data_IF_336897097466
#
_entry.id   IF_336897097466
#
_cell.length_a   1.000
_cell.length_b   1.000
_cell.length_c   1.000
_cell.angle_alpha   90.00
_cell.angle_beta   90.00
_cell.angle_gamma   90.00
#
_symmetry.space_group_name_H-M   'P 1'
#
loop_
_entity.id
_entity.type
_entity.pdbx_description
1 polymer ?
#
# COMPACT_ATOMS: atom_id res chain seq x y z
N UNK A 1 -21.75 -0.61 1.86
CA UNK A 1 -22.85 -1.31 1.63
C UNK A 1 -24.00 -0.75 1.51
N UNK A 2 -24.70 -0.22 2.82
CA UNK A 2 -25.89 0.14 2.65
C UNK A 2 -26.38 1.35 2.04
N UNK A 3 -25.37 2.03 1.72
CA UNK A 3 -25.20 3.35 0.88
C UNK A 3 -25.93 3.15 -0.65
N UNK A 4 -26.02 1.90 -1.05
CA UNK A 4 -25.96 2.06 -2.71
C UNK A 4 -25.74 0.37 -2.97
N UNK A 5 -24.54 -0.16 -2.61
CA UNK A 5 -23.59 -1.20 -3.45
C UNK A 5 -24.21 -2.97 -2.66
N UNK A 6 -25.19 -2.35 -1.65
CA UNK A 6 -26.11 -3.87 -0.80
C UNK A 6 -27.59 -4.46 -2.12
N UNK A 7 -27.66 -3.37 -2.96
CA UNK A 7 -28.47 -3.88 -3.86
C UNK A 7 -29.23 -2.78 -4.96
N UNK A 8 -29.02 -1.84 -4.91
CA UNK A 8 -29.11 -0.32 -5.42
C UNK A 8 -28.36 0.14 -6.68
N UNK A 9 -27.54 -0.03 -6.68
CA UNK A 9 -26.32 -0.03 -7.41
C UNK A 9 -25.93 -0.94 -8.86
N UNK A 10 -26.13 -0.68 -9.79
CA UNK A 10 -25.13 -1.13 -10.52
C UNK A 10 -23.75 -1.30 -11.20
N UNK A 11 -23.10 -2.39 -10.96
CA UNK A 11 -21.82 -2.45 -10.73
C UNK A 11 -20.98 -2.23 -12.81
N UNK A 12 -22.07 -1.91 -13.12
CA UNK A 12 -21.98 -1.64 -15.09
C UNK A 12 -21.62 -0.36 -15.62
N UNK A 13 -22.65 0.54 -15.10
CA UNK A 13 -22.77 1.66 -14.98
C UNK A 13 -23.51 2.82 -13.50
N UNK A 14 -22.98 3.31 -13.03
CA UNK A 14 -24.20 3.71 -11.95
C UNK A 14 -23.27 5.78 -12.02
N UNK A 15 -24.66 6.23 -12.59
CA UNK A 15 -24.75 7.81 -12.30
C UNK A 15 -24.86 8.21 -10.92
N UNK A 16 -24.05 9.91 -10.87
CA UNK A 16 -24.03 10.20 -9.47
C UNK A 16 -25.47 10.83 -9.34
N UNK A 17 -26.17 10.45 -8.12
CA UNK A 17 -27.30 10.73 -7.86
C UNK A 17 -27.01 12.26 -6.97
N UNK A 18 -27.33 13.76 -7.30
CA UNK A 18 -27.34 14.57 -6.36
C UNK A 18 -28.68 15.00 -6.26
N UNK A 19 -29.46 14.30 -6.06
CA UNK A 19 -30.92 14.71 -5.60
C UNK A 19 -30.94 14.45 -3.80
N UNK A 20 -31.64 15.15 -3.07
CA UNK A 20 -31.62 15.15 -1.39
C UNK A 20 -33.00 14.14 -1.11
N UNK A 21 -32.61 12.86 -1.97
CA UNK A 21 -33.27 11.54 -1.34
C UNK A 21 -32.03 11.32 -0.72
N UNK A 22 -33.37 10.06 0.49
CA UNK A 22 -32.20 9.82 1.80
C UNK A 22 -30.85 8.80 1.45
N UNK A 23 -31.44 7.91 0.15
CA UNK A 23 -30.44 7.12 -0.06
C UNK A 23 -28.93 7.90 -0.93
N UNK A 24 -29.22 9.12 -1.80
CA UNK A 24 -28.00 9.97 -2.04
C UNK A 24 -27.49 10.92 -0.93
N UNK A 25 -27.81 11.31 -0.33
CA UNK A 25 -27.25 12.33 1.05
C UNK A 25 -26.90 11.00 2.07
N UNK A 26 -27.25 9.94 2.46
CA UNK A 26 -26.15 8.83 2.91
C UNK A 26 -25.29 8.34 2.11
N UNK A 27 -25.13 8.05 0.90
CA UNK A 27 -23.82 7.93 -0.06
C UNK A 27 -23.05 9.16 0.41
N UNK A 28 -23.70 10.52 0.25
CA UNK A 28 -22.67 11.73 0.13
C UNK A 28 -21.59 11.52 1.82
N UNK A 29 -22.87 11.26 2.61
CA UNK A 29 -21.96 10.95 4.25
C UNK A 29 -20.98 9.87 3.97
N UNK A 30 -21.65 9.17 3.58
CA UNK A 30 -20.17 7.72 3.82
C UNK A 30 -18.91 8.17 2.78
N UNK A 31 -19.20 9.18 1.66
CA UNK A 31 -18.08 9.52 1.20
C UNK A 31 -17.49 10.59 1.74
N UNK A 32 -18.20 11.57 2.70
CA UNK A 32 -17.16 12.49 3.77
C UNK A 32 -17.02 11.77 4.79
N UNK A 33 -17.51 10.20 5.32
CA UNK A 33 -16.87 9.54 6.13
C UNK A 33 -15.16 8.98 5.67
N UNK A 34 -15.24 8.26 4.67
CA UNK A 34 -14.39 7.96 3.85
C UNK A 34 -13.23 8.88 3.93
N UNK A 35 -13.53 10.32 3.38
CA UNK A 35 -12.51 11.38 3.13
C UNK A 35 -11.66 11.45 3.95
N UNK A 36 -12.70 11.88 5.53
CA UNK A 36 -12.14 11.70 7.15
C UNK A 36 -11.01 10.44 7.17
N UNK A 37 -11.58 9.23 7.03
CA UNK A 37 -10.55 8.44 7.09
C UNK A 37 -9.31 8.54 6.48
N UNK A 38 -9.19 9.24 5.41
CA UNK A 38 -7.78 9.52 4.65
C UNK A 38 -6.86 9.78 5.24
N UNK A 39 -7.36 10.68 6.18
CA UNK A 39 -6.69 11.48 7.09
C UNK A 39 -6.13 10.68 8.59
N UNK A 40 -7.14 9.96 8.71
CA UNK A 40 -6.83 8.99 10.07
C UNK A 40 -4.98 8.49 9.54
N UNK A 41 -5.24 7.68 8.30
CA UNK A 41 -4.11 7.16 7.96
C UNK A 41 -2.55 7.65 7.90
N UNK A 42 -2.73 9.04 8.13
CA UNK A 42 -1.28 9.73 8.15
C UNK A 42 -1.16 9.52 9.18
N UNK A 43 -1.98 8.86 10.53
CA UNK A 43 -1.62 8.74 11.87
C UNK A 43 -0.48 7.05 11.98
N UNK A 44 -0.84 6.38 10.54
CA UNK A 44 -0.07 4.75 10.90
C UNK A 44 1.67 5.60 10.25
N UNK A 45 1.38 6.58 9.54
CA UNK A 45 2.97 7.26 8.80
C UNK A 45 3.52 7.80 10.86
N UNK A 46 2.74 8.80 11.43
CA UNK A 46 3.30 9.39 12.28
C UNK A 46 3.76 8.03 13.71
N UNK A 47 2.72 6.69 13.55
CA UNK A 47 3.45 5.98 14.30
C UNK A 47 4.70 5.02 14.06
N UNK A 48 4.61 5.34 12.99
CA UNK A 48 6.23 5.10 12.16
C UNK A 48 7.43 5.81 12.37
N UNK A 49 7.73 6.92 12.18
CA UNK A 49 8.24 7.69 12.83
C UNK A 49 8.24 7.82 13.86
N UNK A 50 7.57 7.60 14.84
CA UNK A 50 7.83 7.71 15.97
C UNK A 50 8.27 6.68 16.90
N UNK A 51 8.10 4.86 15.91
CA UNK A 51 8.97 4.32 16.29
C UNK A 51 9.98 4.05 15.73
N UNK A 52 10.63 4.94 15.00
CA UNK A 52 11.84 5.02 14.65
C UNK A 52 11.70 4.12 13.30
N UNK A 53 11.12 3.55 12.91
CA UNK A 53 10.70 2.71 11.92
C UNK A 53 10.78 2.77 10.17
N UNK A 54 11.42 4.40 10.21
CA UNK A 54 11.33 4.53 9.36
C UNK A 54 11.59 4.11 7.63
N UNK A 55 12.09 3.02 7.75
CA UNK A 55 12.32 1.86 6.69
C UNK A 55 11.06 2.00 6.54
N UNK A 56 9.77 1.91 6.82
CA UNK A 56 8.39 1.71 7.34
C UNK A 56 7.51 3.00 5.90
N UNK A 57 8.41 4.01 5.97
CA UNK A 57 7.66 4.88 4.92
C UNK A 57 8.35 4.81 3.56
N UNK A 58 7.82 3.72 2.91
CA UNK A 58 7.92 3.82 1.34
C UNK A 58 7.39 4.54 0.42
N UNK A 59 8.38 4.82 -0.43
CA UNK A 59 8.45 5.97 -1.78
C UNK A 59 6.66 5.62 -1.90
N UNK A 60 6.30 4.48 -1.81
CA UNK A 60 4.94 4.42 -3.11
C UNK A 60 3.52 4.63 -1.56
N UNK A 61 4.23 4.31 -0.36
CA UNK A 61 3.36 4.95 0.77
C UNK A 61 3.09 6.25 1.03
N UNK A 62 4.09 6.97 0.52
CA UNK A 62 4.22 8.66 0.52
C UNK A 62 3.64 9.27 -0.22
N UNK A 63 3.62 8.63 -1.51
CA UNK A 63 2.77 8.94 -2.66
C UNK A 63 1.63 8.78 -2.68
N UNK A 64 0.90 7.77 -2.22
CA UNK A 64 -0.39 6.91 -2.23
C UNK A 64 -0.95 7.84 -1.00
N UNK A 65 -0.88 8.03 -0.14
CA UNK A 65 -0.93 8.80 1.43
C UNK A 65 -1.15 10.09 1.07
N UNK A 66 0.14 10.94 0.49
CA UNK A 66 0.22 12.09 -0.07
C UNK A 66 -0.94 12.46 -0.85
N UNK A 67 -1.30 11.18 -2.09
CA UNK A 67 -2.01 12.25 -2.88
C UNK A 67 -3.55 11.65 -2.60
N UNK A 68 -3.88 10.74 -2.37
CA UNK A 68 -4.87 10.41 -1.91
C UNK A 68 -6.18 10.95 -1.47
N UNK A 69 -5.48 11.86 -0.39
CA UNK A 69 -6.45 12.83 0.00
C UNK A 69 -7.12 14.26 -0.57
N UNK A 70 -5.93 14.14 -1.34
CA UNK A 70 -6.34 15.43 -2.26
C UNK A 70 -7.01 15.23 -3.63
N UNK A 71 -6.82 13.74 -3.90
CA UNK A 71 -7.77 13.04 -5.13
C UNK A 71 -9.43 12.75 -4.73
N UNK A 72 -9.11 11.96 -3.05
CA UNK A 72 -10.48 11.66 -3.08
C UNK A 72 -12.06 13.14 -2.39
N UNK A 73 -10.73 14.77 -2.37
CA UNK A 73 -11.66 15.96 -1.84
C UNK A 73 -12.39 15.73 -3.28
N UNK A 74 -11.50 16.27 -4.45
CA UNK A 74 -12.27 16.77 -5.74
C UNK A 74 -13.25 15.59 -5.76
N UNK A 75 -13.27 14.41 -5.66
CA UNK A 75 -14.30 13.21 -5.99
C UNK A 75 -15.50 13.42 -5.07
N UNK A 76 -15.05 13.90 -3.87
CA UNK A 76 -16.54 14.53 -3.09
C UNK A 76 -17.08 15.33 -3.19
N UNK A 77 -16.19 16.44 -3.37
CA UNK A 77 -16.70 17.73 -3.94
C UNK A 77 -17.90 17.95 -4.63
N UNK A 78 -17.21 16.96 -5.65
CA UNK A 78 -18.20 17.20 -7.03
C UNK A 78 -19.10 16.09 -7.59
N UNK A 79 -18.45 14.92 -7.25
CA UNK A 79 -19.16 13.62 -7.61
C UNK A 79 -19.08 12.68 -6.33
N UNK A 80 -20.21 13.19 -5.34
CA UNK A 80 -20.32 12.81 -4.13
C UNK A 80 -20.84 11.17 -4.39
N UNK A 81 -21.41 10.15 -5.07
CA UNK A 81 -21.93 9.14 -5.39
C UNK A 81 -21.10 8.68 -6.79
N UNK A 82 -22.01 7.13 -6.89
CA UNK A 82 -22.21 6.99 -8.11
C UNK A 82 -20.75 5.43 -8.59
N UNK A 83 -20.46 5.36 -9.81
CA UNK A 83 -19.39 4.46 -9.97
C UNK A 83 -17.99 4.59 -9.18
N UNK A 84 -17.42 5.57 -9.12
CA UNK A 84 -16.02 6.06 -8.28
C UNK A 84 -16.58 5.51 -7.00
N UNK A 85 -17.81 5.21 -6.08
CA UNK A 85 -17.31 4.77 -5.21
C UNK A 85 -17.23 3.51 -4.60
N UNK A 86 -17.26 2.62 -5.60
CA UNK A 86 -16.90 1.15 -5.70
C UNK A 86 -15.02 1.13 -5.30
N UNK A 87 -14.18 1.88 -5.75
CA UNK A 87 -12.92 2.06 -5.66
C UNK A 87 -13.10 2.51 -3.33
N UNK A 88 -13.64 3.04 -2.75
CA UNK A 88 -13.99 2.89 -1.56
C UNK A 88 -14.36 2.26 -0.55
N UNK A 89 -15.55 1.50 -1.26
CA UNK A 89 -16.03 0.39 -1.13
C UNK A 89 -14.72 -0.42 -0.95
N UNK A 90 -14.12 -1.24 -1.78
CA UNK A 90 -13.13 -2.15 -2.28
C UNK A 90 -12.04 -1.88 -1.14
N UNK A 91 -11.76 -0.99 -1.60
CA UNK A 91 -10.59 -0.24 -0.24
C UNK A 91 -10.88 -0.27 1.09
N UNK A 92 -12.05 0.58 1.69
CA UNK A 92 -12.36 0.03 3.10
C UNK A 92 -12.01 -1.51 3.29
N UNK A 93 -12.94 -2.67 2.50
CA UNK A 93 -12.66 -3.48 2.94
C UNK A 93 -11.60 -4.43 2.82
N UNK A 94 -10.24 -4.27 2.28
CA UNK A 94 -8.87 -4.37 2.45
C UNK A 94 -8.36 -3.77 3.53
N UNK A 95 -8.28 -2.44 3.55
CA UNK A 95 -8.06 -1.85 4.52
C UNK A 95 -8.33 -2.54 6.07
N UNK A 96 -9.61 -2.98 6.00
CA UNK A 96 -10.23 -3.78 7.37
C UNK A 96 -9.31 -4.78 7.71
N UNK A 97 -9.13 -5.62 6.54
CA UNK A 97 -8.04 -6.54 6.62
C UNK A 97 -6.50 -6.85 7.43
N UNK A 98 -6.21 -5.31 6.54
CA UNK A 98 -4.70 -4.88 6.98
C UNK A 98 -4.45 -4.56 7.84
N UNK A 99 -5.49 -3.66 8.74
CA UNK A 99 -5.67 -2.97 9.86
C UNK A 99 -5.44 -3.88 10.99
N UNK A 100 -6.66 -4.95 10.64
CA UNK A 100 -6.16 -6.29 11.60
C UNK A 100 -5.12 -6.87 11.56
N UNK A 101 -4.41 -7.28 10.38
CA UNK A 101 -2.96 -7.51 10.22
C UNK A 101 -2.22 -6.68 11.63
N UNK A 102 -2.40 -5.55 11.40
CA UNK A 102 -1.40 -4.68 12.09
C UNK A 102 -1.33 -4.64 13.60
N UNK A 103 -3.01 -4.57 13.81
CA UNK A 103 -3.80 -5.22 14.88
C UNK A 103 -2.78 -6.46 15.81
N UNK A 104 -2.71 -7.57 15.30
CA UNK A 104 -1.71 -8.83 15.59
C UNK A 104 -0.34 -8.41 15.32
N UNK A 105 -0.31 -7.95 14.90
CA UNK A 105 1.26 -8.00 14.49
C UNK A 105 1.96 -7.24 15.72
N UNK A 106 0.61 -5.65 16.55
CA UNK A 106 1.35 -5.18 17.41
C UNK A 106 1.41 -6.18 19.02
N UNK A 107 0.65 -7.00 18.98
CA UNK A 107 0.67 -7.54 19.90
C UNK A 107 1.86 -8.66 20.66
N UNK A 108 2.85 -7.97 19.82
CA UNK A 108 3.88 -8.80 20.45
C UNK A 108 4.64 -10.16 19.94
N UNK A 109 5.90 -10.74 19.81
CA UNK A 109 6.70 -11.99 19.45
C UNK A 109 6.09 -12.79 19.57
N UNK A 110 5.15 -12.98 20.74
CA UNK A 110 4.05 -14.64 20.93
C UNK A 110 3.10 -14.27 19.88
N UNK A 111 2.31 -13.56 19.70
CA UNK A 111 1.38 -13.15 17.80
C UNK A 111 2.20 -13.29 16.90
N UNK A 112 3.43 -12.97 16.05
CA UNK A 112 3.88 -12.44 15.15
C UNK A 112 4.05 -14.17 14.49
N UNK A 113 4.17 -15.28 15.50
CA UNK A 113 4.42 -16.70 14.57
C UNK A 113 3.15 -16.99 14.03
N UNK A 114 1.90 -16.51 13.82
CA UNK A 114 0.70 -17.07 13.68
C UNK A 114 0.34 -16.26 11.72
N UNK A 115 1.47 -15.31 11.93
CA UNK A 115 1.39 -13.95 10.50
C UNK A 115 2.34 -14.86 9.44
N UNK A 116 1.45 -15.99 9.28
CA UNK A 116 2.50 -16.72 7.95
C UNK A 116 1.86 -16.45 6.89
N UNK A 117 0.66 -15.73 6.96
CA UNK A 117 -0.15 -15.35 5.74
C UNK A 117 -0.11 -14.04 5.10
N UNK A 118 1.07 -13.31 5.38
CA UNK A 118 1.55 -11.90 5.06
C UNK A 118 1.58 -11.61 3.43
N UNK A 119 2.01 -12.98 2.77
CA UNK A 119 1.87 -12.41 1.25
C UNK A 119 1.00 -12.65 0.62
N UNK A 120 -0.35 -13.23 1.54
CA UNK A 120 -1.54 -13.30 0.37
C UNK A 120 -2.49 -12.02 1.00
N UNK A 121 -1.58 -10.93 1.74
CA UNK A 121 -2.32 -9.58 1.94
C UNK A 121 -1.69 -8.86 0.92
N UNK A 122 -0.22 -9.05 0.66
CA UNK A 122 0.06 -8.16 -0.57
C UNK A 122 -0.53 -8.61 -1.95
N UNK A 123 -1.12 -9.88 -1.45
CA UNK A 123 -1.71 -10.33 -3.26
C UNK A 123 -3.29 -9.86 -2.62
N UNK A 124 -3.76 -9.65 -1.87
CA UNK A 124 -4.92 -9.06 -1.86
C UNK A 124 -5.33 -7.56 -2.45
N UNK A 125 -4.17 -7.42 -1.77
CA UNK A 125 -3.95 -5.63 -2.21
C UNK A 125 -3.06 -5.26 -3.56
N UNK A 126 -2.98 -5.96 -4.29
CA UNK A 126 -2.92 -6.12 -6.01
C UNK A 126 -4.29 -6.01 -6.39
N UNK A 127 -4.50 -7.45 -6.00
CA UNK A 127 -6.13 -7.53 -6.70
C UNK A 127 -7.39 -6.84 -6.53
N UNK A 128 -7.02 -5.86 -5.63
CA UNK A 128 -8.06 -4.74 -5.31
C UNK A 128 -7.83 -3.65 -6.52
N UNK A 129 -6.39 -3.38 -6.65
CA UNK A 129 -6.40 -2.28 -7.83
C UNK A 129 -6.59 -2.74 -8.91
N UNK A 130 -6.17 -4.03 -9.32
CA UNK A 130 -6.69 -4.91 -10.70
C UNK A 130 -8.41 -4.77 -10.72
N UNK A 131 -9.17 -4.99 -9.68
CA UNK A 131 -10.92 -5.14 -9.38
C UNK A 131 -11.12 -3.98 -9.34
N UNK A 132 -10.89 -2.26 -9.32
CA UNK A 132 -11.03 -1.15 -9.21
C UNK A 132 -10.85 -0.86 -10.44
N UNK A 133 -9.65 -1.46 -11.14
CA UNK A 133 -9.35 -0.94 -12.46
C UNK A 133 -10.13 -1.44 -13.71
N UNK A 134 -10.18 -2.65 -13.38
CA UNK A 134 -10.96 -3.27 -14.41
C UNK A 134 -12.83 -2.38 -14.29
N UNK A 135 -13.58 -2.40 -13.14
CA UNK A 135 -14.56 -1.57 -12.92
C UNK A 135 -14.46 -0.34 -13.39
N UNK A 136 -13.40 0.53 -13.50
CA UNK A 136 -13.47 2.01 -13.82
C UNK A 136 -13.30 1.71 -15.23
N UNK A 137 -12.42 1.19 -16.15
CA UNK A 137 -11.82 0.86 -17.10
C UNK A 137 -13.42 0.21 -18.09
N UNK A 138 -14.59 -0.04 -17.16
CA UNK A 138 -15.74 -0.43 -18.12
C UNK A 138 -16.63 1.00 -18.60
N UNK A 139 -16.54 2.11 -17.90
CA UNK A 139 -16.79 3.51 -17.84
C UNK A 139 -16.15 3.62 -19.82
N UNK A 140 -15.20 3.28 -19.97
CA UNK A 140 -14.57 3.95 -21.32
C UNK A 140 -15.44 3.30 -22.61
N UNK A 141 -15.77 1.84 -22.45
CA UNK A 141 -16.71 1.34 -23.46
C UNK A 141 -17.96 1.40 -23.20
N UNK A 142 -18.45 1.83 -22.27
CA UNK A 142 -20.23 2.04 -22.38
C UNK A 142 -20.95 3.10 -21.85
N UNK A 143 -21.74 3.69 -23.04
CA UNK A 143 -22.37 5.07 -22.32
C UNK A 143 -22.93 5.02 -20.92
N UNK A 144 -22.03 6.15 -20.09
CA UNK A 144 -22.66 5.91 -18.93
C UNK A 144 -22.91 7.61 -18.49
N UNK A 145 -24.00 8.21 -18.02
CA UNK A 145 -24.35 9.34 -17.16
C UNK A 145 -23.26 9.74 -16.24
N UNK A 146 -22.29 9.65 -15.96
CA UNK A 146 -21.21 9.95 -15.14
C UNK A 146 -20.19 11.01 -16.29
N UNK A 147 -19.87 11.56 -14.99
CA UNK A 147 -18.96 12.86 -15.86
C UNK A 147 -17.79 12.39 -16.24
N UNK A 148 -17.63 12.37 -17.34
CA UNK A 148 -16.35 12.36 -18.14
C UNK A 148 -15.06 12.77 -17.89
N UNK A 149 -15.12 13.82 -17.41
CA UNK A 149 -13.54 14.37 -17.07
C UNK A 149 -13.46 13.54 -15.82
N UNK A 150 -14.31 12.89 -14.39
CA UNK A 150 -14.10 12.83 -13.36
C UNK A 150 -13.54 10.92 -13.75
N UNK A 151 -13.72 10.48 -14.89
CA UNK A 151 -13.45 9.45 -15.39
C UNK A 151 -12.12 9.40 -15.98
N UNK A 152 -11.67 10.44 -16.37
CA UNK A 152 -10.18 10.04 -16.82
C UNK A 152 -9.53 10.80 -15.87
N UNK A 153 -9.67 11.42 -15.09
CA UNK A 153 -9.27 11.56 -13.92
C UNK A 153 -9.06 10.31 -12.80
N UNK A 154 -9.70 9.54 -12.71
CA UNK A 154 -9.72 8.42 -11.91
C UNK A 154 -8.74 7.39 -12.76
N UNK A 155 -9.12 7.61 -14.01
CA UNK A 155 -8.26 6.83 -15.04
C UNK A 155 -6.71 7.12 -14.74
N UNK A 156 -6.30 8.40 -14.91
CA UNK A 156 -5.09 8.85 -14.73
C UNK A 156 -4.39 8.38 -14.10
N UNK A 157 -5.20 8.25 -12.41
CA UNK A 157 -4.56 7.91 -11.20
C UNK A 157 -4.30 6.48 -11.10
N UNK A 158 -5.51 5.74 -11.87
CA UNK A 158 -5.19 3.92 -11.80
C UNK A 158 -4.11 3.58 -12.64
N UNK A 159 -3.82 4.35 -13.81
CA UNK A 159 -2.64 3.77 -14.54
C UNK A 159 -1.46 4.05 -13.41
N UNK A 160 -1.48 5.32 -13.41
CA UNK A 160 -0.24 5.71 -12.08
C UNK A 160 -0.15 4.53 -10.45
N UNK A 161 -1.11 4.48 -10.50
CA UNK A 161 -0.88 3.41 -9.16
C UNK A 161 -0.53 1.80 -9.60
N UNK A 162 -1.41 1.29 -10.73
CA UNK A 162 -1.00 0.43 -11.54
C UNK A 162 0.76 0.27 -11.97
N UNK A 163 1.17 1.17 -12.19
CA UNK A 163 2.47 1.18 -12.61
C UNK A 163 3.47 0.95 -11.28
N UNK A 164 3.46 1.92 -10.25
CA UNK A 164 3.92 2.07 -8.79
C UNK A 164 4.02 0.67 -8.30
N UNK A 165 3.04 -0.11 -8.06
CA UNK A 165 2.59 -1.31 -7.70
C UNK A 165 3.44 -2.38 -8.52
N UNK A 166 3.09 -2.44 -9.99
CA UNK A 166 3.84 -3.07 -10.69
C UNK A 166 4.88 -3.23 -10.62
N UNK A 167 6.24 -1.95 -10.53
CA UNK A 167 7.28 -1.82 -10.59
C UNK A 167 7.82 -2.96 -8.72
N UNK A 168 6.90 -2.24 -8.17
CA UNK A 168 6.95 -3.37 -6.21
C UNK A 168 7.12 -4.45 -6.53
N UNK A 169 6.10 -5.03 -7.37
CA UNK A 169 5.62 -6.54 -7.00
C UNK A 169 7.03 -7.31 -8.00
N UNK A 170 7.50 -6.61 -9.24
CA UNK A 170 8.85 -7.04 -9.88
C UNK A 170 9.91 -7.07 -9.35
N UNK A 171 10.36 -5.77 -8.35
CA UNK A 171 11.19 -5.80 -7.55
C UNK A 171 11.20 -6.86 -6.18
N UNK A 172 10.14 -7.20 -5.99
CA UNK A 172 10.22 -8.07 -4.36
C UNK A 172 10.29 -9.53 -4.87
N UNK A 173 10.00 -10.01 -6.34
CA UNK A 173 8.95 -11.31 -6.24
C UNK A 173 9.77 -12.24 -7.76
N UNK A 174 10.19 -11.13 -8.88
CA UNK A 174 10.75 -11.54 -9.83
C UNK A 174 11.63 -11.20 -9.78
N UNK A 175 12.58 -10.67 -9.31
CA UNK A 175 14.57 -10.45 -9.36
C UNK A 175 14.79 -12.01 -9.11
N UNK A 176 14.77 -12.31 -10.63
CA UNK A 176 16.41 -13.60 -11.04
C UNK A 176 17.33 -12.71 -11.04
N UNK A 177 18.10 -12.63 -9.91
CA UNK A 177 19.64 -12.74 -9.99
C UNK A 177 20.69 -11.31 -10.07
N UNK A 178 19.85 -10.42 -10.78
CA UNK A 178 20.62 -9.02 -11.11
C UNK A 178 20.22 -7.69 -10.00
N UNK A 179 20.76 -7.93 -8.83
CA UNK A 179 20.62 -6.71 -7.68
C UNK A 179 20.69 -5.34 -8.57
N UNK A 180 19.41 -4.75 -9.02
CA UNK A 180 19.43 -3.42 -9.28
C UNK A 180 19.87 -2.98 -8.13
N UNK A 181 20.35 -1.53 -8.11
CA UNK A 181 20.38 -0.56 -7.11
C UNK A 181 19.70 -0.15 -6.27
N UNK A 182 19.57 -0.39 -5.19
CA UNK A 182 18.09 -0.80 -3.74
C UNK A 182 17.61 0.81 -4.12
N UNK A 183 16.28 1.32 -5.10
CA UNK A 183 15.84 2.30 -4.26
C UNK A 183 14.85 1.98 -3.29
N UNK A 184 15.72 2.74 -2.23
CA UNK A 184 14.96 2.53 -0.61
C UNK A 184 13.58 3.56 -0.78
N UNK A 185 12.75 3.36 -1.82
CA UNK A 185 11.37 3.71 -2.50
C UNK A 185 10.74 2.32 -2.20
N UNK A 186 11.00 1.37 -2.29
CA UNK A 186 10.36 0.04 -2.38
C UNK A 186 10.02 -0.87 -1.58
N UNK A 187 10.21 -0.24 -0.08
CA UNK A 187 9.90 -1.81 1.13
C UNK A 187 8.85 -1.03 1.84
N UNK A 188 7.29 -1.58 2.12
CA UNK A 188 6.60 -1.43 2.91
C UNK A 188 7.23 -2.57 4.37
N UNK A 189 8.08 -2.15 5.15
CA UNK A 189 8.31 -3.52 6.12
C UNK A 189 7.13 -3.45 7.12
N UNK A 190 7.34 -5.01 7.35
CA UNK A 190 6.24 -4.94 8.87
C UNK A 190 7.59 -5.69 9.26
N UNK A 191 7.47 -5.64 10.69
CA UNK A 191 8.61 -5.97 11.70
C UNK A 191 8.59 -7.62 11.69
N UNK A 192 10.04 -7.83 11.70
CA UNK A 192 10.76 -9.35 11.74
C UNK A 192 11.61 -9.43 10.49
N UNK A 193 11.73 -9.02 9.97
CA UNK A 193 13.02 -9.58 9.03
C UNK A 193 14.86 -9.23 10.07
N UNK A 194 15.37 -10.10 10.22
CA UNK A 194 16.46 -10.20 11.62
C UNK A 194 17.56 -8.94 10.55
N UNK A 195 17.64 -7.94 11.44
CA UNK A 195 18.96 -6.84 11.64
C UNK A 195 19.92 -7.45 10.17
N UNK A 196 20.04 -6.74 9.08
CA UNK A 196 20.87 -7.25 7.94
C UNK A 196 21.27 -6.19 7.96
N UNK A 197 22.61 -5.69 8.36
CA UNK A 197 23.47 -4.04 8.70
C UNK A 197 23.31 -3.59 7.35
N UNK A 198 22.99 -2.63 7.30
CA UNK A 198 22.98 -1.81 5.70
C UNK A 198 24.39 -0.83 6.27
N UNK A 199 25.39 -1.67 5.67
CA UNK A 199 26.80 -0.74 5.89
C UNK A 199 26.64 0.00 4.45
N UNK A 200 26.64 1.04 5.43
CA UNK A 200 27.26 2.81 4.46
C UNK A 200 28.59 2.21 3.97
N UNK A 201 28.92 1.71 2.59
CA UNK A 201 29.79 1.55 1.60
C UNK A 201 30.39 3.51 1.36
N UNK A 202 31.28 4.06 2.93
CA UNK A 202 32.36 4.96 2.58
C UNK A 202 33.51 4.70 1.20
N UNK A 203 33.64 5.41 0.59
CA UNK A 203 34.82 5.23 -0.38
C UNK A 203 35.99 4.69 0.93
N UNK A 204 36.75 3.32 0.11
CA UNK A 204 37.81 2.86 0.36
C UNK A 204 38.09 1.91 -0.64
N UNK A 205 39.34 1.73 -1.48
CA UNK A 205 39.88 0.53 -2.34
C UNK A 205 41.07 0.26 -1.53
N UNK A 206 40.51 -1.72 -0.85
CA UNK A 206 41.48 -2.22 -0.66
C UNK A 206 41.13 -3.68 -1.37
N UNK A 207 41.94 -4.14 -1.94
CA UNK A 207 42.38 -5.82 -2.19
C UNK A 207 42.74 -6.36 -1.60
N UNK A 208 42.24 -7.34 -0.86
CA UNK A 208 42.93 -8.24 -0.39
C UNK A 208 42.47 -9.88 -0.88
N UNK A 209 42.87 -10.54 -1.47
CA UNK A 209 42.96 -12.06 -1.56
C UNK A 209 42.74 -12.49 -0.59
N UNK A 210 41.83 -13.74 -0.32
CA UNK A 210 41.91 -14.79 0.85
C UNK A 210 41.01 -16.20 0.18
N UNK A 211 42.23 -16.84 0.10
CA UNK A 211 41.63 -18.61 -0.37
C UNK A 211 41.39 -18.91 1.01
N UNK A 212 40.04 -20.32 1.02
CA UNK A 212 39.53 -20.60 1.95
C UNK A 212 40.20 -21.83 2.65
N UNK A 213 39.10 -22.47 3.75
CA UNK A 213 39.22 -23.32 4.76
C UNK A 213 39.13 -23.30 6.06
N UNK A 214 37.86 -23.74 6.60
CA UNK A 214 37.36 -24.38 7.32
C UNK A 214 38.36 -24.48 8.94
N UNK A 215 37.02 -24.27 10.19
CA UNK A 215 37.08 -25.06 10.79
C UNK A 215 37.82 -24.67 12.39
N UNK A 216 37.70 -23.82 13.61
CA UNK A 216 37.69 -25.33 14.66
C UNK A 216 38.46 -24.49 15.93
N UNK A 217 37.53 -23.98 17.22
CA UNK A 217 37.57 -24.15 18.41
C UNK A 217 39.07 -23.74 19.02
N UNK A 218 38.83 -22.84 20.03
CA UNK A 218 39.72 -22.78 21.63
C UNK A 218 41.38 -22.48 21.78
N UNK A 219 41.50 -21.57 22.75
CA UNK A 219 41.51 -20.68 24.13
C UNK A 219 43.24 -20.63 23.95
N UNK A 220 43.41 -19.65 24.62
CA UNK A 220 44.24 -18.87 25.85
C UNK A 220 45.87 -19.17 25.76
N UNK A 221 46.61 -18.41 25.30
CA UNK A 221 47.94 -17.90 26.50
C UNK A 221 48.62 -16.37 26.14
N UNK A 222 48.95 -15.95 27.25
CA UNK A 222 49.76 -14.79 27.29
C UNK A 222 51.62 -15.06 26.73
N UNK A 223 51.88 -14.08 26.47
CA UNK A 223 52.93 -13.83 26.75
C UNK A 223 54.62 -12.96 25.79
N UNK A 224 54.39 -11.46 26.21
CA UNK A 224 55.30 -10.63 26.27
C UNK A 224 56.01 -10.85 25.09
N UNK A 225 56.96 -9.91 24.43
CA UNK A 225 58.14 -9.36 24.30
C UNK A 225 59.75 -9.87 23.79
N UNK A 226 60.13 -10.11 22.80
CA UNK A 226 61.33 -8.88 22.50
C UNK A 226 61.37 -8.48 21.10
#
# INVERSE_FOLDING_TARGET
MMSGWGGSYSLKCQPVDYSYSPMALRMAQTCWWYYISKFTEFFDTLFFILRKKNQQVSTLHVIHHGCMPMSVWMGMKFAPGGHSTFFALLNTFVHIVMYFYYMVSAMGPKYQKYIWWKKYLTSFQMLQFVCIFVHQFQLLFRECNYPKSFMVWIGLHGVMFLFLFSDFYKSKYTSDGKRRPANDGACMPVEGASYSKCSSNEHDNVVYYSNGIVNGFKTTEDAKTK
#
